data_IF_025703298924
#
_entry.id   IF_025703298924
#
_cell.length_a   1.000
_cell.length_b   1.000
_cell.length_c   1.000
_cell.angle_alpha   90.00
_cell.angle_beta   90.00
_cell.angle_gamma   90.00
#
_symmetry.space_group_name_H-M   'P 1'
#
loop_
_entity.id
_entity.type
_entity.pdbx_description
1 polymer ?
#
# COMPACT_ATOMS: atom_id res chain seq x y z
N UNK A 1 21.49 3.88 32.45
CA UNK A 1 22.84 3.72 33.23
C UNK A 1 23.30 5.13 33.51
N UNK A 2 23.76 5.25 34.54
CA UNK A 2 23.67 6.19 34.99
C UNK A 2 25.33 6.89 34.93
N UNK A 3 25.44 7.80 33.64
CA UNK A 3 26.62 8.60 33.29
C UNK A 3 28.05 9.03 34.32
N UNK A 4 26.91 9.19 35.66
CA UNK A 4 27.88 10.25 36.08
C UNK A 4 28.27 9.19 37.31
N UNK A 5 27.89 8.26 37.67
CA UNK A 5 28.78 7.11 38.39
C UNK A 5 30.09 6.77 38.15
N UNK A 6 30.51 6.62 36.43
CA UNK A 6 31.43 6.14 35.90
C UNK A 6 32.51 7.55 35.84
N UNK A 7 32.03 8.53 35.55
CA UNK A 7 32.60 9.93 35.35
C UNK A 7 33.49 10.17 37.16
N UNK A 8 32.72 10.31 38.20
CA UNK A 8 33.18 10.01 38.93
C UNK A 8 34.32 9.06 39.63
N UNK A 9 33.90 7.80 39.16
CA UNK A 9 34.95 6.85 39.43
C UNK A 9 36.59 6.93 38.85
N UNK A 10 35.94 7.78 38.07
CA UNK A 10 37.08 8.04 36.44
C UNK A 10 38.35 8.70 36.99
N UNK A 11 37.57 10.22 37.69
CA UNK A 11 38.16 11.32 38.56
C UNK A 11 38.87 10.81 39.59
N UNK A 12 38.07 9.62 40.67
CA UNK A 12 39.07 9.38 41.57
C UNK A 12 40.12 8.56 41.66
N UNK A 13 40.65 8.05 40.45
CA UNK A 13 41.60 6.77 39.80
C UNK A 13 42.05 7.66 39.43
N UNK A 14 42.09 8.91 38.31
CA UNK A 14 43.09 9.99 38.31
C UNK A 14 43.91 10.77 38.80
N UNK A 15 42.98 10.79 39.99
CA UNK A 15 43.35 11.47 41.12
C UNK A 15 44.52 11.19 42.08
N UNK A 16 44.32 9.48 41.96
CA UNK A 16 45.29 8.53 42.52
C UNK A 16 46.44 8.44 41.73
N UNK A 17 46.26 8.19 40.07
CA UNK A 17 47.24 8.01 39.58
C UNK A 17 48.42 8.92 39.27
N UNK A 18 47.81 10.64 39.40
CA UNK A 18 48.52 11.59 39.66
C UNK A 18 49.46 11.66 40.88
N UNK A 19 49.18 11.00 42.01
CA UNK A 19 49.65 11.14 43.21
C UNK A 19 50.84 10.46 43.01
N UNK A 20 50.84 9.07 42.71
CA UNK A 20 51.53 8.19 42.63
C UNK A 20 53.00 8.66 41.18
N UNK A 21 51.71 9.19 40.58
CA UNK A 21 53.16 9.63 39.08
C UNK A 21 54.07 10.17 39.64
N UNK A 22 53.78 11.52 40.34
CA UNK A 22 54.44 12.73 40.85
C UNK A 22 55.49 12.10 42.02
N UNK A 23 55.16 10.91 43.00
CA UNK A 23 55.57 10.52 43.97
C UNK A 23 56.93 9.72 43.09
N UNK A 24 56.32 8.60 42.48
CA UNK A 24 57.40 8.43 41.14
C UNK A 24 58.76 9.31 40.64
N UNK A 25 58.53 9.89 39.75
CA UNK A 25 59.09 11.07 39.49
C UNK A 25 60.04 11.61 40.14
N UNK A 26 59.36 11.70 41.48
CA UNK A 26 60.53 12.69 42.78
C UNK A 26 61.37 11.52 43.46
N UNK A 27 61.23 10.11 43.19
CA UNK A 27 62.33 9.21 43.46
C UNK A 27 63.26 8.84 42.57
N UNK A 28 63.07 9.44 41.67
CA UNK A 28 64.34 9.18 40.37
C UNK A 28 66.05 9.82 40.73
N UNK A 29 66.56 9.26 40.54
CA UNK A 29 67.65 10.13 40.26
C UNK A 29 67.80 11.14 39.01
N UNK A 30 68.32 12.47 39.17
CA UNK A 30 67.98 13.53 38.73
C UNK A 30 68.49 13.11 37.15
N UNK A 31 69.43 12.32 36.53
CA UNK A 31 70.26 11.88 34.99
C UNK A 31 68.82 11.42 34.80
N UNK A 32 67.97 10.27 35.27
CA UNK A 32 66.77 9.39 35.12
C UNK A 32 65.46 11.02 34.41
N UNK A 33 65.06 11.80 35.43
CA UNK A 33 64.38 12.69 34.98
C UNK A 33 64.81 13.49 34.01
N UNK A 34 65.57 14.11 33.84
CA UNK A 34 66.53 14.51 32.82
C UNK A 34 65.91 13.85 31.41
N UNK A 35 66.06 12.70 31.41
CA UNK A 35 65.88 11.59 30.18
C UNK A 35 64.35 11.91 30.01
N UNK A 36 63.49 11.43 30.96
CA UNK A 36 61.68 11.68 30.76
C UNK A 36 61.80 12.68 30.31
N UNK A 37 61.91 14.03 30.91
CA UNK A 37 61.93 15.37 30.35
C UNK A 37 62.14 15.55 29.18
N UNK A 38 63.12 15.17 28.70
CA UNK A 38 63.70 15.10 26.98
C UNK A 38 62.70 14.15 26.41
N UNK A 39 61.90 13.57 26.89
CA UNK A 39 61.32 12.25 26.04
C UNK A 39 59.72 12.84 26.32
N UNK A 40 59.20 13.84 27.04
CA UNK A 40 57.98 14.57 27.42
C UNK A 40 57.01 13.36 28.64
N UNK A 41 57.93 12.99 29.11
CA UNK A 41 57.19 12.24 30.42
C UNK A 41 57.57 12.78 31.30
N UNK A 42 57.72 13.95 31.70
CA UNK A 42 57.42 14.76 32.94
C UNK A 42 56.39 14.64 33.42
N UNK A 43 55.48 14.96 32.94
CA UNK A 43 54.26 14.90 33.41
C UNK A 43 53.44 13.74 33.40
N UNK A 44 52.02 13.48 34.37
CA UNK A 44 51.12 12.60 34.40
C UNK A 44 50.30 12.26 33.23
N UNK A 45 49.94 11.48 32.48
CA UNK A 45 48.68 11.63 31.40
C UNK A 45 47.69 11.45 31.93
N UNK A 46 46.92 13.26 32.15
CA UNK A 46 45.45 12.22 32.51
C UNK A 46 44.36 13.57 31.78
N UNK A 47 44.80 13.58 30.39
CA UNK A 47 44.07 14.44 29.17
C UNK A 47 42.76 13.48 29.03
N UNK A 48 41.97 13.90 29.67
CA UNK A 48 40.78 13.41 29.15
C UNK A 48 39.80 13.32 27.70
N UNK A 49 41.21 14.16 26.62
CA UNK A 49 40.80 14.83 25.38
C UNK A 49 41.87 13.91 24.76
N UNK A 50 41.62 13.07 23.49
CA UNK A 50 42.83 13.30 22.56
C UNK A 50 42.72 14.51 21.57
N UNK A 51 43.65 14.69 20.79
CA UNK A 51 43.68 15.59 19.61
C UNK A 51 42.77 15.67 18.77
N UNK A 52 41.81 14.64 18.59
CA UNK A 52 40.92 14.49 17.60
C UNK A 52 39.54 15.04 17.81
N UNK A 53 38.91 15.43 19.34
CA UNK A 53 37.61 16.03 19.41
C UNK A 53 38.19 16.66 20.87
N UNK A 54 37.11 18.05 19.89
CA UNK A 54 37.05 19.46 20.94
C UNK A 54 36.10 19.57 22.24
N UNK A 55 35.40 18.16 22.34
CA UNK A 55 34.94 17.95 23.30
C UNK A 55 34.72 16.68 23.61
N UNK A 56 35.21 15.75 24.48
CA UNK A 56 34.76 14.50 25.26
C UNK A 56 35.16 13.17 24.55
N UNK A 57 35.08 11.93 24.72
CA UNK A 57 35.68 10.99 24.08
C UNK A 57 34.39 10.50 23.52
N UNK A 58 35.12 9.56 22.06
CA UNK A 58 34.37 9.51 21.10
C UNK A 58 32.95 8.49 21.68
N UNK A 59 33.45 7.73 22.71
CA UNK A 59 31.91 7.21 23.51
C UNK A 59 30.79 8.07 23.57
N UNK A 60 31.36 9.37 23.76
CA UNK A 60 30.31 10.72 24.06
C UNK A 60 29.97 10.91 22.91
N UNK A 61 30.03 10.87 21.69
CA UNK A 61 29.56 11.06 19.68
C UNK A 61 28.23 10.58 19.83
N UNK A 62 27.17 11.60 19.27
CA UNK A 62 26.33 11.24 18.98
C UNK A 62 25.85 9.90 17.71
N UNK A 63 27.03 10.14 16.64
CA UNK A 63 27.32 8.58 15.94
C UNK A 63 27.45 7.27 16.24
N UNK A 64 27.84 7.47 17.73
CA UNK A 64 28.06 5.94 18.54
C UNK A 64 26.64 5.99 19.66
N UNK A 65 25.57 6.40 19.40
CA UNK A 65 24.63 6.06 20.43
C UNK A 65 23.89 5.28 19.75
N UNK A 66 23.74 4.45 20.86
CA UNK A 66 22.44 3.18 20.43
C UNK A 66 21.58 3.00 20.01
N UNK A 67 20.98 2.84 18.98
CA UNK A 67 19.94 3.30 18.50
C UNK A 67 18.46 3.36 19.70
N UNK A 68 17.42 3.93 19.37
CA UNK A 68 16.55 4.22 20.43
C UNK A 68 15.57 2.63 20.41
N UNK A 69 15.32 2.02 21.78
CA UNK A 69 14.70 0.90 21.89
C UNK A 69 13.79 0.64 21.19
N UNK A 70 13.99 -0.58 20.17
CA UNK A 70 12.33 -0.90 19.40
C UNK A 70 11.64 -1.40 20.40
N UNK A 71 11.76 -1.67 21.71
CA UNK A 71 10.22 -1.34 22.88
C UNK A 71 9.91 -0.61 22.69
N UNK A 72 10.44 0.14 23.31
CA UNK A 72 9.93 2.08 23.17
C UNK A 72 9.12 2.28 22.11
N UNK A 73 9.08 2.05 20.78
CA UNK A 73 8.11 2.49 19.82
C UNK A 73 6.75 2.42 20.02
N UNK A 74 6.03 3.18 19.93
CA UNK A 74 4.63 3.36 19.86
C UNK A 74 3.97 1.94 19.11
N UNK A 75 3.30 1.26 19.58
CA UNK A 75 3.00 0.34 18.26
C UNK A 75 2.48 1.04 17.35
N UNK A 76 2.20 0.36 16.22
CA UNK A 76 2.19 1.17 14.66
C UNK A 76 0.35 1.37 15.14
N UNK A 77 -0.10 2.45 14.75
CA UNK A 77 -1.89 2.82 14.55
C UNK A 77 -2.28 1.83 13.84
N UNK A 78 -3.19 1.25 13.76
CA UNK A 78 -3.17 0.25 13.19
C UNK A 78 -4.16 1.23 11.33
N UNK A 79 -3.24 0.47 10.57
CA UNK A 79 -3.57 1.44 9.37
C UNK A 79 -4.58 1.00 9.42
N UNK A 80 -5.77 1.68 8.37
CA UNK A 80 -7.28 1.74 7.89
C UNK A 80 -7.14 0.55 7.18
N UNK A 81 -8.24 -0.17 7.88
CA UNK A 81 -8.13 -1.61 7.02
C UNK A 81 -9.02 -1.35 5.91
N UNK A 82 -8.13 -1.50 4.77
CA UNK A 82 -8.47 -1.28 3.58
C UNK A 82 -9.30 -2.46 3.00
N UNK A 83 -9.34 -3.67 3.30
CA UNK A 83 -10.52 -5.20 3.47
C UNK A 83 -11.99 -4.46 3.86
N UNK A 84 -12.33 -3.81 4.91
CA UNK A 84 -13.43 -3.05 4.74
C UNK A 84 -14.66 -2.27 3.93
N UNK A 85 -13.81 -1.34 2.77
CA UNK A 85 -13.86 -1.41 1.93
C UNK A 85 -14.30 -2.44 0.16
N UNK A 86 -13.41 -3.19 0.65
CA UNK A 86 -13.96 -4.38 -0.50
C UNK A 86 -14.90 -5.32 -0.23
N UNK A 87 -15.44 -5.22 1.00
CA UNK A 87 -16.50 -6.57 1.54
C UNK A 87 -17.41 -5.79 1.25
N UNK A 88 -17.89 -4.44 1.66
CA UNK A 88 -18.99 -3.43 1.88
C UNK A 88 -19.11 -3.26 -0.31
N UNK A 89 -18.42 -3.06 -0.55
CA UNK A 89 -18.61 -3.21 -2.32
C UNK A 89 -18.99 -4.69 -2.81
N UNK A 90 -18.48 -5.72 -2.47
CA UNK A 90 -18.72 -7.36 -2.83
C UNK A 90 -20.48 -7.48 -1.77
N UNK A 91 -20.73 -6.53 -0.96
CA UNK A 91 -21.99 -6.76 -0.65
C UNK A 91 -22.71 -6.11 -1.13
N UNK A 92 -22.18 -4.79 -1.60
CA UNK A 92 -23.14 -3.78 -2.37
C UNK A 92 -23.39 -4.69 -3.76
N UNK A 93 -22.70 -5.20 -4.42
CA UNK A 93 -22.81 -5.88 -5.80
C UNK A 93 -23.97 -6.78 -5.94
N UNK A 94 -23.85 -7.69 -4.30
CA UNK A 94 -24.54 -8.63 -4.12
C UNK A 94 -26.06 -8.42 -3.84
N UNK A 95 -26.14 -7.66 -3.16
CA UNK A 95 -27.13 -6.71 -2.87
C UNK A 95 -28.02 -6.26 -4.07
N UNK A 96 -27.63 -5.57 -4.82
CA UNK A 96 -28.25 -5.66 -6.36
C UNK A 96 -28.78 -6.56 -6.83
N UNK A 97 -27.97 -7.26 -6.90
CA UNK A 97 -28.39 -8.86 -8.02
C UNK A 97 -29.53 -9.38 -6.98
N UNK A 98 -29.04 -9.44 -5.85
CA UNK A 98 -30.71 -10.09 -5.00
C UNK A 98 -31.72 -9.63 -5.01
N UNK A 99 -32.03 -7.84 -5.08
CA UNK A 99 -32.85 -6.87 -5.11
C UNK A 99 -33.45 -7.11 -6.64
N UNK A 100 -32.42 -7.53 -7.73
CA UNK A 100 -33.17 -7.43 -9.13
C UNK A 100 -34.12 -8.29 -9.34
N UNK A 101 -33.47 -10.19 -8.90
CA UNK A 101 -34.21 -11.06 -8.98
C UNK A 101 -35.28 -11.08 -7.89
N UNK A 102 -35.42 -10.35 -6.81
CA UNK A 102 -36.54 -10.11 -5.89
C UNK A 102 -37.89 -9.26 -6.27
N UNK A 103 -37.15 -8.35 -7.21
CA UNK A 103 -38.15 -7.07 -7.80
C UNK A 103 -39.06 -7.74 -8.72
N UNK A 104 -38.73 -8.10 -9.67
CA UNK A 104 -39.01 -8.89 -10.74
C UNK A 104 -40.05 -10.19 -10.89
N UNK A 105 -41.00 -9.91 -11.33
CA UNK A 105 -41.91 -10.80 -11.82
C UNK A 105 -41.70 -12.64 -11.87
N UNK A 106 -40.89 -12.81 -12.60
CA UNK A 106 -40.37 -13.73 -13.50
C UNK A 106 -38.35 -13.73 -13.18
N UNK A 107 -39.16 -14.22 -11.95
CA UNK A 107 -37.14 -14.19 -11.11
C UNK A 107 -36.31 -15.40 -12.00
N UNK A 108 -37.18 -16.20 -12.31
CA UNK A 108 -35.98 -17.36 -13.23
C UNK A 108 -35.97 -16.44 -14.69
N UNK A 109 -36.25 -15.85 -15.32
CA UNK A 109 -35.68 -15.14 -16.92
C UNK A 109 -34.92 -14.49 -16.18
N UNK A 110 -34.84 -13.67 -15.65
CA UNK A 110 -33.93 -12.66 -14.28
C UNK A 110 -32.65 -13.34 -14.19
N UNK A 111 -32.48 -14.56 -13.45
CA UNK A 111 -31.34 -15.01 -13.06
C UNK A 111 -30.69 -15.40 -14.22
N UNK A 112 -31.57 -16.19 -15.26
CA UNK A 112 -31.06 -16.71 -16.55
C UNK A 112 -29.94 -15.24 -17.23
N UNK A 113 -31.17 -14.46 -17.25
CA UNK A 113 -30.64 -13.44 -17.61
C UNK A 113 -29.06 -12.51 -17.09
N UNK A 114 -28.97 -12.85 -15.79
CA UNK A 114 -27.78 -12.30 -14.57
C UNK A 114 -26.56 -13.19 -15.14
N UNK A 115 -27.08 -14.64 -15.22
CA UNK A 115 -26.16 -15.21 -15.67
C UNK A 115 -25.25 -15.39 -16.82
N UNK A 116 -26.32 -14.51 -18.05
CA UNK A 116 -25.92 -14.25 -19.12
C UNK A 116 -24.86 -13.53 -18.86
N UNK A 117 -25.17 -12.19 -18.68
CA UNK A 117 -24.39 -10.76 -18.54
C UNK A 117 -23.08 -10.67 -17.48
N UNK A 118 -22.82 -11.62 -16.40
CA UNK A 118 -22.10 -12.01 -15.50
C UNK A 118 -21.04 -12.80 -15.72
N UNK A 119 -21.12 -13.84 -16.64
CA UNK A 119 -20.75 -14.67 -17.08
C UNK A 119 -20.85 -16.05 -16.11
N UNK A 120 -20.76 -15.59 -14.43
CA UNK A 120 -20.73 -16.21 -13.68
C UNK A 120 -21.39 -17.94 -13.51
N UNK A 121 -22.48 -17.79 -14.07
CA UNK A 121 -23.12 -19.58 -13.95
C UNK A 121 -23.47 -19.61 -15.66
N UNK A 122 -23.10 -18.94 -16.45
CA UNK A 122 -23.18 -19.23 -17.88
C UNK A 122 -23.78 -20.55 -18.68
N UNK A 123 -24.65 -21.63 -18.70
CA UNK A 123 -24.91 -22.56 -19.36
C UNK A 123 -24.37 -22.79 -20.57
N UNK A 124 -24.07 -21.70 -21.30
CA UNK A 124 -23.93 -21.81 -22.95
C UNK A 124 -25.06 -21.49 -23.78
N UNK A 125 -26.13 -21.22 -22.90
CA UNK A 125 -27.53 -21.16 -23.45
C UNK A 125 -27.95 -19.39 -23.98
N UNK A 126 -27.86 -19.54 -25.05
CA UNK A 126 -28.07 -18.25 -26.42
C UNK A 126 -28.87 -17.85 -25.96
N UNK A 127 -29.37 -15.77 -26.14
CA UNK A 127 -30.51 -15.45 -26.15
C UNK A 127 -31.58 -15.73 -26.39
N UNK A 128 -31.66 -16.41 -27.26
CA UNK A 128 -32.34 -17.43 -28.35
C UNK A 128 -33.13 -18.66 -27.66
N UNK A 129 -32.41 -19.38 -26.76
CA UNK A 129 -32.66 -20.45 -26.00
C UNK A 129 -33.74 -20.02 -25.20
N UNK A 130 -33.19 -18.68 -24.31
CA UNK A 130 -33.56 -18.26 -23.55
C UNK A 130 -35.17 -17.82 -23.48
N UNK A 131 -34.97 -16.74 -24.61
CA UNK A 131 -36.49 -16.39 -25.06
C UNK A 131 -37.14 -17.92 -25.39
N UNK A 132 -37.01 -18.49 -26.21
CA UNK A 132 -37.95 -19.92 -26.38
C UNK A 132 -38.41 -20.89 -25.00
N UNK A 133 -37.46 -20.73 -23.58
CA UNK A 133 -38.46 -21.39 -22.80
C UNK A 133 -38.29 -20.52 -21.97
N UNK A 134 -38.93 -19.25 -22.14
CA UNK A 134 -39.56 -17.99 -21.43
C UNK A 134 -40.52 -17.87 -22.29
N UNK A 135 -40.75 -18.32 -23.51
CA UNK A 135 -42.26 -17.66 -24.44
C UNK A 135 -42.27 -16.64 -24.68
N UNK A 136 -40.97 -15.78 -24.60
CA UNK A 136 -41.08 -14.47 -25.21
C UNK A 136 -40.03 -14.00 -26.45
N UNK A 137 -40.12 -12.98 -27.08
CA UNK A 137 -39.12 -12.70 -27.80
C UNK A 137 -37.57 -12.46 -27.52
N UNK A 138 -36.84 -12.71 -28.89
CA UNK A 138 -34.88 -12.80 -28.44
C UNK A 138 -35.10 -11.26 -27.87
N UNK A 139 -35.39 -10.54 -28.88
CA UNK A 139 -35.27 -9.04 -28.34
C UNK A 139 -35.58 -8.52 -27.17
N UNK A 140 -36.78 -8.95 -26.30
CA UNK A 140 -37.23 -8.81 -25.58
C UNK A 140 -35.96 -9.64 -24.20
N UNK A 141 -35.21 -10.26 -24.39
CA UNK A 141 -34.38 -11.07 -23.76
C UNK A 141 -33.54 -9.99 -23.67
N UNK A 142 -32.77 -9.50 -24.81
CA UNK A 142 -31.38 -8.78 -25.12
C UNK A 142 -32.30 -7.31 -24.67
N UNK A 143 -32.90 -6.81 -24.38
CA UNK A 143 -33.44 -5.59 -23.70
C UNK A 143 -32.96 -5.69 -22.33
N UNK A 144 -33.43 -6.75 -21.95
CA UNK A 144 -33.15 -7.18 -20.56
C UNK A 144 -31.84 -7.15 -20.11
N UNK A 145 -30.78 -7.83 -20.93
CA UNK A 145 -29.74 -7.81 -20.59
C UNK A 145 -29.10 -7.16 -20.57
N UNK A 146 -29.16 -5.77 -21.74
CA UNK A 146 -28.63 -5.03 -21.63
C UNK A 146 -28.99 -4.01 -20.04
N UNK A 147 -30.11 -3.91 -20.04
CA UNK A 147 -30.89 -3.34 -18.49
C UNK A 147 -29.80 -3.56 -17.35
N UNK A 148 -29.54 -5.07 -17.48
CA UNK A 148 -29.12 -5.41 -16.55
C UNK A 148 -27.19 -4.99 -16.33
N UNK A 149 -26.67 -5.51 -17.39
CA UNK A 149 -25.42 -4.67 -18.04
C UNK A 149 -25.22 -2.87 -17.19
N UNK A 150 -26.34 -2.34 -17.58
CA UNK A 150 -26.13 -1.01 -16.84
C UNK A 150 -26.27 -0.62 -15.73
N UNK A 151 -27.31 -1.84 -15.15
CA UNK A 151 -27.72 -1.56 -13.67
C UNK A 151 -26.71 -2.66 -12.69
N UNK A 152 -26.05 -3.30 -13.26
CA UNK A 152 -24.95 -3.92 -12.23
C UNK A 152 -23.64 -3.21 -12.65
N UNK A 153 -23.44 -2.35 -13.14
CA UNK A 153 -22.07 -1.53 -13.96
C UNK A 153 -20.58 -2.90 -14.76
N UNK A 154 -21.44 -3.54 -15.33
CA UNK A 154 -20.59 -4.88 -16.18
C UNK A 154 -20.39 -3.93 -17.69
N UNK A 155 -19.16 -5.11 -17.91
CA UNK A 155 -18.69 -4.70 -19.59
C UNK A 155 -20.02 -5.84 -20.51
N UNK A 156 -20.24 -5.98 -21.50
CA UNK A 156 -20.95 -6.60 -22.11
C UNK A 156 -20.30 -8.16 -22.01
N UNK A 157 -20.72 -9.23 -22.13
CA UNK A 157 -20.20 -10.14 -21.60
C UNK A 157 -19.93 -11.12 -23.41
N UNK A 158 -19.19 -11.84 -23.08
CA UNK A 158 -18.85 -12.48 -24.79
C UNK A 158 -20.28 -13.11 -25.92
N UNK A 159 -21.26 -13.13 -24.75
CA UNK A 159 -22.81 -13.44 -25.09
C UNK A 159 -23.18 -12.37 -26.49
N UNK A 160 -22.68 -10.86 -25.20
CA UNK A 160 -23.50 -10.01 -25.83
C UNK A 160 -22.56 -9.11 -27.36
N UNK A 161 -23.36 -8.55 -27.75
CA UNK A 161 -22.35 -7.57 -28.47
C UNK A 161 -22.27 -6.34 -28.00
N UNK A 162 -20.33 -6.32 -28.63
CA UNK A 162 -20.09 -5.19 -27.69
C UNK A 162 -19.95 -3.70 -27.97
N UNK A 163 -19.98 -2.77 -27.34
CA UNK A 163 -20.41 -1.44 -27.23
C UNK A 163 -20.26 -0.49 -28.66
N UNK A 164 -19.18 -0.65 -28.82
CA UNK A 164 -18.65 -0.18 -30.21
C UNK A 164 -19.47 -1.09 -31.69
N UNK A 165 -19.92 -2.21 -31.53
CA UNK A 165 -20.41 -3.09 -32.56
C UNK A 165 -21.68 -2.37 -32.51
N UNK A 166 -22.57 -2.22 -31.00
CA UNK A 166 -24.37 -1.58 -30.90
C UNK A 166 -23.96 -0.46 -31.87
N UNK A 167 -23.33 0.59 -31.45
CA UNK A 167 -23.10 1.71 -31.64
C UNK A 167 -23.10 1.72 -33.64
N UNK A 168 -22.14 0.94 -34.20
CA UNK A 168 -22.49 0.73 -35.44
C UNK A 168 -23.63 0.67 -36.50
N UNK A 169 -24.21 -0.99 -35.70
CA UNK A 169 -25.51 -1.14 -35.92
C UNK A 169 -26.52 -0.38 -35.40
N UNK A 170 -26.60 0.20 -34.44
CA UNK A 170 -27.78 1.88 -34.83
C UNK A 170 -27.71 2.68 -35.58
N UNK A 171 -26.49 3.06 -35.95
CA UNK A 171 -26.20 3.71 -37.17
C UNK A 171 -26.23 3.59 -38.49
N UNK A 172 -26.07 1.78 -38.52
CA UNK A 172 -26.44 1.63 -39.63
C UNK A 172 -28.09 1.03 -40.12
N UNK A 173 -28.70 0.50 -38.71
CA UNK A 173 -30.30 0.97 -38.85
C UNK A 173 -31.11 2.02 -39.50
N UNK A 174 -30.48 2.91 -38.82
CA UNK A 174 -30.73 4.80 -38.84
C UNK A 174 -30.62 5.36 -40.41
N UNK A 175 -29.21 4.79 -41.02
CA UNK A 175 -29.44 5.00 -42.02
C UNK A 175 -30.51 4.27 -43.42
N UNK A 176 -30.58 3.12 -43.13
CA UNK A 176 -31.77 1.97 -43.40
C UNK A 176 -32.83 2.64 -43.77
N UNK A 177 -33.17 3.20 -42.41
CA UNK A 177 -35.04 3.85 -42.01
C UNK A 177 -34.66 5.04 -42.80
N UNK A 178 -33.86 5.62 -42.69
CA UNK A 178 -33.76 6.92 -43.55
C UNK A 178 -34.24 7.08 -45.08
N UNK A 179 -33.07 5.76 -45.93
CA UNK A 179 -33.13 6.00 -46.94
C UNK A 179 -34.62 4.90 -47.20
N UNK A 180 -35.27 4.40 -46.72
CA UNK A 180 -36.84 4.10 -46.54
C UNK A 180 -37.39 4.95 -46.85
N UNK A 181 -37.31 6.02 -46.01
CA UNK A 181 -38.37 7.35 -45.85
C UNK A 181 -38.19 8.14 -46.70
N UNK A 182 -36.97 8.05 -47.85
CA UNK A 182 -37.27 8.98 -49.01
C UNK A 182 -38.08 8.97 -49.97
N UNK A 183 -38.71 9.49 -50.18
CA UNK A 183 -39.72 8.58 -51.92
C UNK A 183 -38.64 8.56 -53.09
N UNK A 184 -38.83 7.60 -53.43
CA UNK A 184 -38.00 7.43 -54.63
C UNK A 184 -38.97 8.72 -55.80
N UNK A 185 -38.66 9.66 -55.43
CA UNK A 185 -39.11 10.95 -56.75
C UNK A 185 -38.03 10.41 -58.12
N UNK A 186 -38.60 9.69 -58.39
CA UNK A 186 -38.20 9.47 -59.82
C UNK A 186 -39.59 10.04 -60.80
N UNK A 187 -39.40 11.48 -61.09
CA UNK A 187 -39.70 12.09 -62.20
C UNK A 187 -38.68 11.98 -62.92
N UNK A 188 -39.08 11.31 -64.34
CA UNK A 188 -38.98 12.00 -65.58
C UNK A 188 -37.54 12.32 -66.44
#
# INVERSE_FOLDING_TARGET
MNSDDYSRKQTARDSEYEREYKAWIESLPADERRKLEAQGLASPSVAHHGNGSAKGDAADSPLMREGDDPALLPDPEPEPDNETCHTESVHSAIRRVVAEILCHDNARLTTECIALVSGLSYTGSSMTEIAKRHGITRAAVSKRCVELTELLDLPPSRAMRSLTARKRYRAARIRSTRSHELPQTSES
#
